data_IF_171075686529
#
_entry.id   IF_171075686529
#
_cell.length_a   1.000
_cell.length_b   1.000
_cell.length_c   1.000
_cell.angle_alpha   90.00
_cell.angle_beta   90.00
_cell.angle_gamma   90.00
#
_symmetry.space_group_name_H-M   'P 1'
#
loop_
_entity.id
_entity.type
_entity.pdbx_description
1 polymer ?
#
# COMPACT_ATOMS: atom_id res chain seq x y z
N UNK A 1 8.59 -39.97 4.52
CA UNK A 1 8.28 -39.25 3.47
C UNK A 1 8.41 -37.91 3.89
N UNK A 2 9.21 -37.45 3.94
CA UNK A 2 9.85 -35.87 3.68
C UNK A 2 9.35 -34.96 2.64
N UNK A 3 9.36 -33.72 3.26
CA UNK A 3 9.25 -32.65 1.80
C UNK A 3 10.56 -32.48 1.03
N UNK A 4 11.61 -33.06 1.17
CA UNK A 4 12.46 -33.74 0.47
C UNK A 4 12.14 -34.51 -0.52
N UNK A 5 11.02 -35.36 -0.60
CA UNK A 5 10.87 -36.61 -1.45
C UNK A 5 9.82 -35.65 -2.38
N UNK A 6 9.24 -34.66 -2.16
CA UNK A 6 8.23 -34.12 -3.20
C UNK A 6 9.27 -33.67 -4.44
N UNK A 7 8.61 -33.88 -5.72
CA UNK A 7 9.46 -33.17 -6.89
C UNK A 7 9.38 -31.43 -6.71
N UNK A 8 10.34 -30.68 -7.18
CA UNK A 8 10.75 -29.49 -6.85
C UNK A 8 9.64 -28.25 -7.41
N UNK A 9 8.90 -29.08 -8.33
CA UNK A 9 7.53 -28.00 -8.95
C UNK A 9 6.56 -28.29 -7.66
N UNK A 10 6.42 -28.99 -7.07
CA UNK A 10 4.82 -29.31 -5.85
C UNK A 10 5.79 -28.44 -5.16
N UNK A 11 7.29 -27.91 -4.85
CA UNK A 11 7.21 -27.24 -3.73
C UNK A 11 7.09 -25.64 -3.56
N UNK A 12 7.18 -25.35 -4.81
CA UNK A 12 6.43 -24.15 -5.71
C UNK A 12 5.27 -23.96 -5.03
N UNK A 13 4.00 -24.85 -5.60
CA UNK A 13 2.85 -24.74 -5.37
C UNK A 13 2.41 -24.91 -3.61
N UNK A 14 2.56 -23.57 -2.99
CA UNK A 14 2.36 -23.87 -1.43
C UNK A 14 0.80 -24.04 -0.91
N UNK A 15 -0.62 -23.77 -1.89
CA UNK A 15 -1.97 -24.14 -1.67
C UNK A 15 -2.34 -24.41 -3.26
N UNK A 16 -3.29 -25.68 -2.66
CA UNK A 16 -3.88 -26.38 -4.20
C UNK A 16 -4.84 -27.23 -3.70
N UNK A 17 -5.87 -27.21 -4.90
CA UNK A 17 -7.01 -28.79 -4.57
C UNK A 17 -6.15 -30.03 -4.70
N UNK A 18 -7.06 -30.89 -4.12
CA UNK A 18 -6.57 -32.34 -4.22
C UNK A 18 -6.07 -32.89 -5.88
N UNK A 19 -6.91 -32.06 -6.80
CA UNK A 19 -6.77 -32.37 -8.29
C UNK A 19 -5.23 -31.39 -8.64
N UNK A 20 -5.03 -29.94 -8.55
CA UNK A 20 -4.09 -30.13 -8.73
C UNK A 20 -2.53 -30.38 -8.30
N UNK A 21 -2.81 -30.84 -6.79
CA UNK A 21 -1.70 -31.68 -6.20
C UNK A 21 -1.93 -32.84 -6.97
N UNK A 22 -2.38 -33.59 -7.46
CA UNK A 22 -2.64 -34.74 -8.25
C UNK A 22 -1.85 -34.30 -9.86
N UNK A 23 -2.36 -33.29 -10.47
CA UNK A 23 -1.55 -32.61 -11.40
C UNK A 23 0.17 -32.22 -11.42
N UNK A 24 0.25 -31.91 -10.71
CA UNK A 24 1.81 -32.06 -10.25
C UNK A 24 2.68 -33.39 -9.99
N UNK A 25 2.22 -34.10 -9.91
CA UNK A 25 2.28 -35.28 -10.21
C UNK A 25 2.69 -35.88 -8.25
N UNK A 26 1.36 -35.59 -7.83
CA UNK A 26 1.14 -36.55 -6.13
C UNK A 26 0.56 -37.64 -6.36
N UNK A 27 0.55 -38.32 -6.78
CA UNK A 27 -0.13 -39.48 -6.20
C UNK A 27 -1.38 -40.04 -5.31
N UNK A 28 -2.44 -40.30 -5.53
CA UNK A 28 -3.31 -40.13 -4.39
C UNK A 28 -2.74 -41.12 -3.09
N UNK A 29 -1.80 -42.14 -2.76
CA UNK A 29 -1.00 -42.22 -1.78
C UNK A 29 -0.08 -41.49 -1.02
N UNK A 30 0.48 -40.72 -1.80
CA UNK A 30 1.38 -39.86 -1.67
C UNK A 30 0.60 -39.00 -0.91
N UNK A 31 -0.45 -38.42 -1.57
CA UNK A 31 -1.58 -37.64 -0.90
C UNK A 31 -1.72 -37.75 0.40
N UNK A 32 -2.28 -38.85 0.60
CA UNK A 32 -2.53 -39.61 1.64
C UNK A 32 -1.45 -39.08 2.93
N UNK A 33 -0.75 -39.67 2.52
CA UNK A 33 1.12 -39.86 3.54
C UNK A 33 1.54 -38.49 4.07
N UNK A 34 1.35 -37.71 3.12
CA UNK A 34 1.43 -35.94 3.11
C UNK A 34 0.57 -35.36 4.49
N UNK A 35 -0.07 -35.61 3.92
CA UNK A 35 -1.67 -35.32 4.91
C UNK A 35 -1.52 -35.86 6.42
N UNK A 36 -1.20 -36.84 6.21
CA UNK A 36 -1.04 -37.78 7.91
C UNK A 36 0.07 -37.49 8.59
N UNK A 37 1.29 -37.40 7.66
CA UNK A 37 2.60 -36.48 8.27
C UNK A 37 2.43 -35.13 8.44
N UNK A 38 1.06 -34.53 8.42
CA UNK A 38 1.07 -33.03 8.83
C UNK A 38 2.06 -31.75 7.77
N UNK A 39 2.64 -32.65 6.86
CA UNK A 39 3.05 -32.03 5.24
C UNK A 39 2.41 -31.44 4.56
N UNK A 40 1.31 -31.92 4.26
CA UNK A 40 0.35 -30.97 3.89
C UNK A 40 -1.02 -30.61 5.12
N UNK A 41 -1.38 -29.86 5.22
CA UNK A 41 -2.45 -29.19 5.65
C UNK A 41 -3.65 -28.64 5.28
N UNK A 42 -4.88 -29.62 5.69
CA UNK A 42 -6.03 -28.65 5.19
C UNK A 42 -6.31 -27.28 5.58
N UNK A 43 -6.39 -26.13 4.75
CA UNK A 43 -6.60 -24.79 4.86
C UNK A 43 -8.81 -24.46 5.14
N UNK A 44 -9.17 -25.27 3.58
CA UNK A 44 -10.26 -25.33 3.27
C UNK A 44 -10.95 -26.49 2.95
N UNK A 45 -12.04 -26.67 3.01
CA UNK A 45 -12.94 -28.02 2.30
C UNK A 45 -12.24 -27.92 0.93
N UNK A 46 -11.35 -29.33 0.61
CA UNK A 46 -10.59 -29.91 -0.56
C UNK A 46 -9.80 -28.88 -1.36
N UNK A 47 -9.04 -28.15 -0.21
CA UNK A 47 -7.94 -27.21 -0.11
C UNK A 47 -6.85 -27.27 0.68
N UNK A 48 -5.58 -27.58 0.32
CA UNK A 48 -4.43 -27.96 0.88
C UNK A 48 -3.29 -26.88 0.56
N UNK A 49 -2.48 -26.59 2.01
CA UNK A 49 -1.35 -26.03 1.65
C UNK A 49 -0.51 -26.85 2.39
N UNK A 50 0.83 -26.76 2.24
CA UNK A 50 2.02 -27.02 2.85
C UNK A 50 2.63 -26.49 4.18
N UNK A 51 2.80 -27.73 4.86
CA UNK A 51 2.97 -26.53 6.75
C UNK A 51 3.61 -25.66 6.44
N UNK A 52 5.01 -25.59 5.64
CA UNK A 52 5.56 -24.15 5.33
C UNK A 52 5.24 -23.18 5.14
N UNK A 53 4.19 -22.92 4.18
CA UNK A 53 3.29 -22.23 4.32
C UNK A 53 2.38 -21.69 5.07
N UNK A 54 1.86 -22.15 5.77
CA UNK A 54 0.69 -22.10 7.25
C UNK A 54 1.76 -21.51 8.41
N UNK A 55 2.92 -21.73 8.45
CA UNK A 55 3.84 -21.78 9.12
C UNK A 55 4.70 -20.24 8.78
N UNK A 56 4.71 -20.21 7.68
CA UNK A 56 5.12 -18.75 7.24
C UNK A 56 3.87 -17.71 7.24
N UNK A 57 2.93 -18.00 7.20
CA UNK A 57 1.80 -17.50 7.03
C UNK A 57 1.56 -16.80 8.72
N UNK A 58 1.92 -17.56 9.90
CA UNK A 58 1.73 -17.29 11.06
C UNK A 58 2.90 -16.17 11.59
N UNK A 59 3.69 -16.01 10.63
CA UNK A 59 5.10 -15.26 11.05
C UNK A 59 5.10 -13.89 10.56
N UNK A 60 4.39 -13.97 9.53
CA UNK A 60 4.93 -12.21 8.64
C UNK A 60 2.86 -12.42 7.78
N UNK A 61 2.48 -11.41 8.11
CA UNK A 61 0.82 -10.77 7.71
C UNK A 61 1.00 -10.87 6.12
N UNK A 62 1.95 -9.96 5.52
CA UNK A 62 2.29 -10.49 4.35
C UNK A 62 2.22 -11.87 3.18
N UNK A 63 2.62 -13.12 4.15
CA UNK A 63 2.50 -14.73 4.10
C UNK A 63 0.79 -14.74 4.19
N UNK A 64 0.30 -14.21 5.48
CA UNK A 64 -0.88 -14.98 5.76
C UNK A 64 -1.81 -14.65 4.84
N UNK A 65 -2.07 -13.05 4.49
CA UNK A 65 -2.53 -12.97 3.12
C UNK A 65 -2.94 -12.96 1.74
N UNK A 66 -0.91 -13.72 1.55
CA UNK A 66 -1.12 -14.48 0.42
C UNK A 66 -1.73 -15.94 0.41
N UNK A 67 -1.09 -16.48 1.72
CA UNK A 67 -2.29 -17.80 1.99
C UNK A 67 -3.62 -17.84 1.69
N UNK A 68 -4.31 -16.88 2.25
CA UNK A 68 -5.97 -16.33 1.82
C UNK A 68 -6.24 -16.54 0.26
N UNK A 69 -5.30 -15.72 -0.12
CA UNK A 69 -5.19 -14.96 -1.74
C UNK A 69 -5.49 -16.38 -2.40
N UNK A 70 -4.49 -17.09 -2.02
CA UNK A 70 -4.27 -18.51 -2.76
C UNK A 70 -5.25 -19.18 -2.36
N UNK A 71 -6.23 -19.46 -1.12
CA UNK A 71 -7.28 -20.28 -0.48
C UNK A 71 -8.74 -19.51 -1.67
N UNK A 72 -8.45 -18.09 -1.69
CA UNK A 72 -9.58 -17.44 -2.28
C UNK A 72 -9.62 -18.04 -3.51
N UNK A 73 -8.53 -17.86 -4.22
CA UNK A 73 -8.17 -18.45 -5.75
C UNK A 73 -9.04 -20.13 -6.44
N UNK A 74 -8.53 -20.98 -5.83
CA UNK A 74 -8.78 -21.79 -5.63
C UNK A 74 -10.39 -21.67 -5.65
N UNK A 75 -11.25 -21.20 -4.74
CA UNK A 75 -12.53 -20.86 -4.81
C UNK A 75 -13.45 -20.45 -6.62
N UNK A 76 -12.63 -19.23 -6.60
CA UNK A 76 -12.67 -18.10 -7.45
C UNK A 76 -12.34 -19.06 -9.11
N UNK A 77 -11.47 -19.14 -9.23
CA UNK A 77 -10.67 -20.23 -10.57
C UNK A 77 -9.28 -19.81 -10.77
N UNK A 78 -8.51 -20.66 -11.21
CA UNK A 78 -7.20 -20.90 -11.33
C UNK A 78 -6.67 -19.58 -11.92
N UNK A 79 -7.56 -19.19 -12.81
CA UNK A 79 -7.02 -17.85 -13.29
C UNK A 79 -7.41 -16.29 -12.53
N UNK A 80 -7.51 -16.60 -10.99
CA UNK A 80 -7.87 -15.63 -10.69
C UNK A 80 -6.45 -14.87 -10.19
N UNK A 81 -6.33 -13.46 -10.32
CA UNK A 81 -5.00 -13.07 -9.56
C UNK A 81 -5.72 -11.80 -8.31
N UNK A 82 -4.80 -12.30 -7.56
CA UNK A 82 -4.79 -10.77 -6.53
C UNK A 82 -4.65 -9.59 -6.82
N UNK A 83 -5.44 -8.97 -6.59
CA UNK A 83 -5.39 -7.37 -7.51
C UNK A 83 -5.68 -6.40 -6.08
N UNK A 84 -5.73 -5.22 -6.19
CA UNK A 84 -6.31 -3.67 -5.68
C UNK A 84 -5.62 -4.14 -4.15
N UNK A 85 -6.50 -3.72 -3.38
CA UNK A 85 -6.32 -3.60 -1.74
C UNK A 85 -5.42 -5.11 -1.32
N UNK A 86 -5.40 -6.46 -1.90
CA UNK A 86 -4.88 -7.56 -1.65
C UNK A 86 -3.60 -7.63 -2.48
N UNK A 87 -3.43 -7.10 -3.58
CA UNK A 87 -2.27 -6.62 -4.15
C UNK A 87 -1.24 -5.41 -3.11
N UNK A 88 -1.96 -4.74 -3.06
CA UNK A 88 -1.04 -3.44 -2.07
C UNK A 88 -0.41 -4.09 -1.02
N UNK A 89 -0.96 -4.78 -0.28
CA UNK A 89 -1.23 -5.46 0.91
C UNK A 89 0.33 -6.55 0.51
N UNK A 90 0.57 -7.63 -0.71
CA UNK A 90 1.13 -8.29 -0.97
C UNK A 90 3.06 -7.15 -1.40
N UNK A 91 2.70 -6.10 -2.50
CA UNK A 91 3.41 -5.27 -2.84
C UNK A 91 4.20 -4.30 -0.84
N UNK A 92 3.27 -4.58 -0.01
CA UNK A 92 3.81 -3.54 0.55
C UNK A 92 3.65 -2.15 0.42
N UNK A 93 2.66 -1.83 -0.62
CA UNK A 93 2.28 -0.23 -0.93
C UNK A 93 1.05 -0.21 0.30
N UNK A 94 1.51 1.03 1.04
CA UNK A 94 0.62 1.49 1.91
C UNK A 94 -0.94 2.08 1.26
N UNK A 95 -2.15 2.01 2.24
CA UNK A 95 -3.38 2.29 2.21
C UNK A 95 -4.08 3.41 3.14
N UNK A 96 -4.80 4.08 2.79
CA UNK A 96 -5.30 5.21 3.64
C UNK A 96 -6.28 4.42 4.52
N UNK A 97 -6.98 3.00 4.28
CA UNK A 97 -8.08 2.10 4.96
C UNK A 97 -6.93 0.86 5.00
N UNK A 98 -6.75 0.64 5.65
CA UNK A 98 -6.25 -0.92 5.96
C UNK A 98 -7.77 -1.94 5.52
N UNK A 99 -7.41 -2.82 4.56
CA UNK A 99 -8.15 -4.28 4.20
C UNK A 99 -8.73 -4.36 5.37
N UNK A 100 -10.13 -4.76 5.63
CA UNK A 100 -10.99 -5.92 6.58
C UNK A 100 -10.34 -7.22 6.57
N UNK A 101 -10.10 -7.43 7.57
CA UNK A 101 -9.32 -8.69 8.44
C UNK A 101 -10.15 -9.75 7.55
N UNK A 102 -9.35 -10.99 6.68
CA UNK A 102 -10.34 -12.34 6.03
C UNK A 102 -10.68 -12.01 4.79
N UNK A 103 -10.91 -10.51 4.18
CA UNK A 103 -11.03 -9.81 3.15
C UNK A 103 -9.86 -9.88 1.91
N UNK A 104 -10.20 -10.61 0.88
CA UNK A 104 -9.40 -10.77 -0.20
C UNK A 104 -9.72 -10.11 -1.46
N UNK A 105 -9.25 -9.57 -2.32
CA UNK A 105 -9.19 -8.98 -3.70
C UNK A 105 -9.11 -9.74 -4.79
N UNK A 106 -9.87 -10.24 -5.73
CA UNK A 106 -9.21 -10.91 -6.80
C UNK A 106 -9.88 -10.01 -7.95
N UNK A 107 -9.04 -10.01 -9.29
CA UNK A 107 -9.30 -10.32 -10.65
C UNK A 107 -9.00 -11.33 -11.38
N UNK A 108 -10.12 -11.79 -12.34
CA UNK A 108 -10.78 -12.95 -12.62
C UNK A 108 -10.57 -11.84 -14.61
N UNK A 109 -9.71 -12.70 -15.70
CA UNK A 109 -10.75 -12.86 -16.96
C UNK A 109 -12.55 -12.45 -17.08
N UNK A 110 -12.78 -11.78 -17.92
CA UNK A 110 -14.31 -11.53 -18.48
C UNK A 110 -14.65 -12.87 -18.87
N UNK A 111 -16.00 -13.11 -18.84
CA UNK A 111 -16.76 -14.11 -19.55
C UNK A 111 -16.42 -15.43 -18.63
N UNK A 112 -16.15 -15.31 -17.56
CA UNK A 112 -16.26 -16.57 -16.90
C UNK A 112 -17.37 -16.39 -15.37
N UNK A 113 -17.96 -17.52 -15.64
CA UNK A 113 -19.55 -17.37 -14.80
C UNK A 113 -18.81 -18.07 -13.43
N UNK A 114 -19.48 -17.06 -12.42
CA UNK A 114 -18.98 -17.60 -10.80
C UNK A 114 -20.31 -18.07 -10.38
N UNK A 115 -20.11 -18.88 -9.49
CA UNK A 115 -21.12 -19.30 -8.66
C UNK A 115 -21.66 -18.41 -7.52
N UNK A 116 -22.11 -18.67 -6.85
CA UNK A 116 -22.91 -18.06 -5.43
C UNK A 116 -21.24 -16.80 -5.30
N UNK A 117 -22.09 -15.32 -4.73
CA UNK A 117 -20.77 -14.10 -4.33
C UNK A 117 -20.38 -15.33 -2.92
N UNK A 118 -18.78 -15.12 -2.83
CA UNK A 118 -17.93 -16.01 -1.57
C UNK A 118 -17.72 -14.65 -0.79
N UNK A 119 -18.36 -15.11 0.82
CA UNK A 119 -18.02 -13.83 1.57
C UNK A 119 -16.46 -14.33 1.50
N UNK A 120 -16.00 -12.74 1.95
CA UNK A 120 -14.85 -12.24 1.98
C UNK A 120 -14.07 -12.29 0.69
N UNK A 121 -14.97 -12.24 -0.62
CA UNK A 121 -14.02 -12.17 -1.23
C UNK A 121 -14.73 -11.12 -2.48
N UNK A 122 -14.21 -10.08 -2.42
CA UNK A 122 -13.89 -9.01 -4.17
C UNK A 122 -13.89 -9.42 -4.96
N UNK A 123 -14.61 -9.77 -6.07
CA UNK A 123 -13.89 -9.79 -7.51
C UNK A 123 -14.38 -9.18 -8.98
N UNK A 124 -13.41 -8.67 -9.22
CA UNK A 124 -13.16 -7.87 -10.41
C UNK A 124 -13.17 -8.57 -11.78
N UNK A 125 -13.83 -8.39 -13.06
CA UNK A 125 -13.71 -8.89 -13.90
C UNK A 125 -12.98 -7.79 -15.20
N UNK A 126 -11.32 -8.18 -15.81
CA UNK A 126 -11.04 -7.42 -16.28
C UNK A 126 -10.05 -8.00 -17.02
N UNK A 127 -9.44 -7.37 -18.35
CA UNK A 127 -8.53 -8.46 -19.33
C UNK A 127 -7.23 -7.74 -18.15
N UNK A 128 -6.74 -8.97 -18.14
CA UNK A 128 -5.21 -8.84 -17.64
C UNK A 128 -3.82 -9.49 -18.37
N UNK A 129 -3.49 -8.03 -18.95
CA UNK A 129 -2.07 -9.07 -19.47
C UNK A 129 -1.23 -9.54 -18.99
N UNK A 130 -0.51 -10.50 -19.16
CA UNK A 130 1.03 -11.42 -18.33
C UNK A 130 1.64 -10.22 -17.99
N UNK A 131 2.30 -9.11 -18.70
CA UNK A 131 2.98 -7.84 -18.27
C UNK A 131 2.73 -7.59 -16.98
N UNK A 132 1.46 -7.63 -16.69
CA UNK A 132 0.59 -6.47 -15.73
C UNK A 132 0.42 -7.71 -14.40
N UNK A 133 0.76 -9.03 -14.79
CA UNK A 133 0.92 -9.93 -13.52
C UNK A 133 2.07 -10.39 -12.98
N UNK A 134 2.80 -10.66 -11.84
CA UNK A 134 3.82 -10.94 -11.16
C UNK A 134 3.10 -12.32 -10.17
N UNK A 135 4.39 -12.30 -9.56
CA UNK A 135 4.12 -13.26 -8.48
C UNK A 135 5.11 -13.17 -6.95
N UNK A 136 4.49 -13.16 -5.86
CA UNK A 136 4.51 -12.91 -5.02
C UNK A 136 4.43 -13.67 -3.73
N UNK A 137 5.16 -14.21 -2.70
CA UNK A 137 4.93 -15.29 -1.49
C UNK A 137 3.78 -16.45 -2.52
N UNK A 138 4.17 -17.09 -3.94
CA UNK A 138 3.80 -18.49 -4.94
C UNK A 138 2.29 -17.54 -5.44
N UNK A 139 1.77 -16.56 -4.76
CA UNK A 139 0.61 -16.83 -5.68
C UNK A 139 0.64 -15.31 -6.63
N UNK A 140 0.15 -15.69 -8.14
CA UNK A 140 -0.16 -14.56 -8.93
C UNK A 140 -1.02 -13.64 -8.44
N UNK A 141 -0.21 -12.27 -8.87
CA UNK A 141 -0.57 -10.76 -8.46
C UNK A 141 -0.44 -9.97 -9.68
N UNK A 142 -1.21 -8.74 -9.24
CA UNK A 142 -1.23 -7.72 -10.16
C UNK A 142 0.28 -6.85 -9.99
N UNK A 143 0.94 -6.46 -10.97
CA UNK A 143 1.85 -5.86 -10.74
C UNK A 143 1.54 -4.61 -9.54
N UNK A 144 2.79 -3.87 -9.31
CA UNK A 144 2.88 -2.83 -8.49
C UNK A 144 2.03 -1.83 -9.17
N UNK A 145 2.66 -0.85 -10.53
CA UNK A 145 1.92 0.18 -11.12
C UNK A 145 0.44 -0.30 -11.39
N UNK A 146 -0.09 -1.74 -11.92
CA UNK A 146 -1.25 -1.76 -12.34
C UNK A 146 -2.22 -1.84 -10.79
N UNK A 147 -1.81 -2.55 -9.91
CA UNK A 147 -1.98 -2.40 -8.90
C UNK A 147 -2.61 -1.07 -7.90
N UNK A 148 -2.06 0.02 -8.64
CA UNK A 148 -2.26 1.91 -8.12
C UNK A 148 -3.09 2.12 -8.62
N UNK A 149 -2.62 1.49 -10.07
CA UNK A 149 -3.55 2.40 -10.78
C UNK A 149 -5.19 1.86 -10.78
N UNK A 150 -5.42 0.35 -10.59
CA UNK A 150 -6.50 0.14 -10.51
C UNK A 150 -6.93 0.41 -8.67
N UNK A 151 -6.73 0.36 -7.92
CA UNK A 151 -6.62 1.14 -6.55
C UNK A 151 -7.21 2.62 -7.02
N UNK A 152 -6.33 3.69 -7.56
CA UNK A 152 -6.06 5.23 -8.12
C UNK A 152 -8.20 5.44 -8.73
N UNK A 153 -8.59 3.95 -9.78
CA UNK A 153 -9.57 4.25 -10.23
C UNK A 153 -10.65 3.67 -9.33
N UNK A 154 -10.52 2.78 -8.58
CA UNK A 154 -11.96 2.20 -7.63
C UNK A 154 -11.96 2.69 -6.60
N UNK A 155 -11.00 3.11 -5.79
CA UNK A 155 -11.34 4.37 -4.29
C UNK A 155 -11.70 6.30 -4.60
N UNK A 156 -11.43 6.64 -3.59
CA UNK A 156 -12.10 8.26 -3.62
C UNK A 156 -10.07 8.52 -4.51
N UNK A 157 -10.31 9.59 -4.59
CA UNK A 157 -8.70 10.50 -5.23
C UNK A 157 -7.57 10.68 -3.64
N UNK A 158 -7.99 10.75 -2.57
CA UNK A 158 -7.46 10.79 -1.53
C UNK A 158 -6.57 9.53 -1.30
N UNK A 159 -7.07 8.13 -1.62
CA UNK A 159 -6.68 6.77 -0.84
C UNK A 159 -6.16 6.55 -2.52
N UNK A 160 -6.18 7.14 -3.37
CA UNK A 160 -5.62 6.85 -4.48
C UNK A 160 -3.91 7.36 -4.86
N UNK A 161 -3.95 8.80 -4.10
CA UNK A 161 -2.83 9.61 -3.85
C UNK A 161 -1.72 8.49 -3.29
N UNK A 162 -2.43 8.31 -2.08
CA UNK A 162 -2.03 7.76 -0.69
C UNK A 162 -0.97 6.70 -1.60
N UNK A 163 -1.87 5.87 -2.28
CA UNK A 163 -0.91 4.00 -3.19
C UNK A 163 -0.07 4.59 -3.83
N UNK A 164 -0.20 6.01 -5.02
CA UNK A 164 1.12 6.08 -6.04
C UNK A 164 2.38 6.99 -4.74
N UNK A 165 1.86 7.54 -4.15
CA UNK A 165 3.07 8.34 -3.14
C UNK A 165 3.68 7.10 -2.44
N UNK A 166 3.49 6.19 -2.01
CA UNK A 166 3.96 4.96 -1.30
C UNK A 166 4.32 3.77 -2.49
N UNK A 167 3.88 3.78 -3.61
CA UNK A 167 4.69 3.17 -4.53
C UNK A 167 5.86 3.51 -4.90
N UNK A 168 5.74 4.79 -5.67
CA UNK A 168 6.97 5.51 -5.85
C UNK A 168 8.38 5.66 -4.35
N UNK A 169 7.84 5.82 -3.42
CA UNK A 169 8.30 5.62 -2.51
C UNK A 169 9.37 4.48 -1.84
N UNK A 170 8.75 3.74 -2.32
CA UNK A 170 9.21 2.10 -2.08
C UNK A 170 9.98 1.63 -3.24
N UNK A 171 10.06 2.13 -4.45
CA UNK A 171 10.58 2.47 -6.11
C UNK A 171 10.03 1.21 -6.71
N UNK A 172 8.81 0.90 -6.37
CA UNK A 172 7.73 -0.29 -7.09
C UNK A 172 7.23 0.08 -8.46
N UNK A 173 7.43 1.58 -8.57
CA UNK A 173 6.80 2.02 -9.80
C UNK A 173 7.75 3.29 -10.49
N UNK A 174 7.38 3.09 -11.69
CA UNK A 174 8.42 4.11 -12.38
C UNK A 174 7.01 4.60 -13.62
N UNK A 175 7.55 5.71 -14.29
CA UNK A 175 6.85 6.34 -15.20
C UNK A 175 6.67 6.16 -16.70
N UNK A 176 7.78 5.31 -16.78
CA UNK A 176 7.08 4.56 -17.91
C UNK A 176 6.08 3.51 -18.16
N UNK A 177 6.48 2.66 -16.55
CA UNK A 177 5.08 1.33 -16.60
C UNK A 177 4.02 1.92 -16.27
N UNK A 178 3.96 3.44 -15.27
CA UNK A 178 2.70 4.05 -15.07
C UNK A 178 1.74 4.54 -16.36
N UNK A 179 2.72 5.31 -17.25
CA UNK A 179 1.72 5.48 -18.54
C UNK A 179 1.70 4.20 -19.39
N UNK A 180 2.15 2.90 -19.51
CA UNK A 180 1.74 2.21 -20.04
C UNK A 180 0.43 1.52 -19.74
N UNK A 181 0.15 1.32 -18.14
CA UNK A 181 -0.75 0.61 -17.76
C UNK A 181 -2.11 2.30 -17.79
N UNK A 182 -1.77 3.01 -17.41
CA UNK A 182 -3.16 4.00 -17.67
C UNK A 182 -3.86 4.25 -18.71
N UNK A 183 -2.27 3.73 -20.27
CA UNK A 183 -3.00 3.66 -21.81
C UNK A 183 -3.84 2.35 -21.23
N UNK A 184 -3.48 1.54 -21.13
CA UNK A 184 -4.77 0.24 -21.02
C UNK A 184 -5.77 0.32 -20.39
N UNK A 185 -5.46 0.95 -19.34
CA UNK A 185 -6.83 1.23 -18.88
C UNK A 185 -8.15 2.65 -18.99
N UNK A 186 -7.25 3.41 -20.12
CA UNK A 186 -7.72 4.46 -20.59
C UNK A 186 -8.89 4.50 -20.57
N UNK A 187 -9.93 3.82 -21.05
CA UNK A 187 -11.38 4.05 -21.07
C UNK A 187 -12.87 3.03 -19.91
N UNK A 188 -11.56 2.66 -19.04
CA UNK A 188 -12.35 2.07 -17.76
C UNK A 188 -12.83 3.26 -17.12
N UNK A 189 -13.63 2.70 -16.20
CA UNK A 189 -14.23 3.91 -14.96
C UNK A 189 -12.95 4.18 -13.73
N UNK A 190 -13.08 5.24 -13.75
CA UNK A 190 -12.19 5.93 -12.76
C UNK A 190 -10.74 6.23 -13.31
N UNK A 191 -10.86 6.11 -14.78
CA UNK A 191 -9.54 6.26 -15.54
C UNK A 191 -8.42 7.94 -15.67
N UNK A 192 -9.37 9.00 -15.29
CA UNK A 192 -9.15 10.29 -15.05
C UNK A 192 -9.05 10.64 -13.92
N UNK A 193 -9.54 10.03 -12.39
CA UNK A 193 -9.20 9.71 -11.59
C UNK A 193 -7.82 9.21 -11.17
N UNK A 194 -7.71 8.33 -11.70
CA UNK A 194 -6.44 7.38 -11.58
C UNK A 194 -5.00 8.44 -12.04
N UNK A 195 -5.76 9.28 -13.37
CA UNK A 195 -4.77 9.79 -14.07
C UNK A 195 -4.05 11.06 -13.21
N UNK A 196 -4.96 12.13 -12.51
CA UNK A 196 -4.76 12.87 -12.04
C UNK A 196 -4.29 12.21 -10.78
N UNK A 197 -4.58 11.09 -9.76
CA UNK A 197 -3.54 10.65 -8.83
C UNK A 197 -2.41 10.36 -8.72
N UNK A 198 -1.91 10.32 -10.09
CA UNK A 198 -0.57 9.86 -10.76
C UNK A 198 0.24 10.88 -10.48
N UNK A 199 -0.62 12.17 -11.24
CA UNK A 199 0.03 13.51 -12.09
C UNK A 199 0.20 14.27 -10.40
N UNK A 200 -0.06 14.01 -9.53
CA UNK A 200 -0.12 14.51 -8.53
C UNK A 200 1.20 13.60 -7.09
N UNK A 201 1.64 11.95 -7.69
CA UNK A 201 1.83 11.25 -6.81
C UNK A 201 3.56 11.99 -6.34
N UNK A 202 4.21 11.60 -5.23
CA UNK A 202 5.36 12.03 -5.29
C UNK A 202 6.12 10.94 -4.08
N UNK A 203 7.39 10.50 -4.66
CA UNK A 203 8.47 9.58 -3.63
C UNK A 203 8.87 10.49 -2.52
N UNK A 204 8.72 12.00 -1.96
CA UNK A 204 9.18 12.33 -1.43
C UNK A 204 7.81 12.69 0.27
N UNK A 205 6.60 12.18 -0.07
CA UNK A 205 5.84 11.91 1.35
C UNK A 205 6.21 10.32 1.96
N UNK A 206 7.07 10.78 3.11
CA UNK A 206 7.11 9.76 3.58
C UNK A 206 6.58 8.70 4.32
N UNK A 207 5.07 9.36 4.81
CA UNK A 207 3.87 8.74 5.59
C UNK A 207 2.79 9.06 4.65
N UNK A 208 1.58 7.68 5.16
CA UNK A 208 0.03 8.02 4.93
C UNK A 208 -0.27 9.46 5.17
N UNK A 209 -0.20 10.33 6.42
CA UNK A 209 -0.86 11.47 6.68
C UNK A 209 0.14 12.80 6.18
N UNK A 210 1.26 12.46 5.49
CA UNK A 210 1.67 13.60 4.57
C UNK A 210 1.24 13.53 3.25
N UNK A 211 0.62 12.23 2.80
CA UNK A 211 0.22 12.03 1.51
C UNK A 211 -1.55 12.43 1.83
N UNK A 212 -1.92 12.40 2.67
CA UNK A 212 -3.57 13.26 2.57
C UNK A 212 -2.93 14.41 2.54
N UNK A 213 -2.24 15.31 3.93
CA UNK A 213 -2.19 16.24 3.65
C UNK A 213 -1.41 17.08 2.69
N UNK A 214 -1.15 16.47 1.99
CA UNK A 214 -0.50 17.44 0.56
C UNK A 214 -1.96 17.53 -0.26
N UNK A 215 -3.19 16.25 -0.75
CA UNK A 215 -4.35 16.63 -0.70
C UNK A 215 -4.91 17.96 -0.21
N UNK A 216 -5.10 17.59 0.88
CA UNK A 216 -6.26 18.66 1.78
C UNK A 216 -5.24 20.10 1.51
N UNK A 217 -4.42 20.11 1.09
CA UNK A 217 -3.38 21.78 1.32
C UNK A 217 -3.77 22.07 -0.23
N UNK A 218 -3.73 21.60 -1.20
CA UNK A 218 -3.70 21.37 -2.49
C UNK A 218 -5.31 21.50 -2.95
N UNK A 219 -6.32 21.17 -2.32
CA UNK A 219 -8.14 20.95 -2.41
C UNK A 219 -8.52 22.42 -1.52
N UNK A 220 -7.54 22.79 -0.44
CA UNK A 220 -7.69 24.20 0.15
C UNK A 220 -6.81 25.19 -0.88
N UNK A 221 -6.57 25.16 -1.65
CA UNK A 221 -5.82 25.81 -2.63
C UNK A 221 -4.41 26.61 -2.03
N UNK A 222 -3.77 26.56 -0.93
CA UNK A 222 -2.44 26.62 -0.57
C UNK A 222 -1.43 26.26 -1.58
N UNK A 223 -0.16 27.15 -1.93
CA UNK A 223 0.89 26.85 -2.85
C UNK A 223 1.01 25.54 -2.39
N UNK A 224 1.97 25.18 -3.59
CA UNK A 224 2.67 23.35 -3.17
C UNK A 224 3.88 23.58 -2.29
N UNK A 225 3.80 23.14 -1.67
CA UNK A 225 4.81 22.88 -0.64
C UNK A 225 5.83 22.30 -1.17
N UNK A 226 7.31 22.37 -0.78
CA UNK A 226 8.52 22.12 -0.51
C UNK A 226 8.69 20.51 -0.22
N UNK A 227 8.32 19.39 -0.21
CA UNK A 227 8.24 18.45 0.44
C UNK A 227 10.04 17.72 1.49
N UNK A 228 10.25 17.49 2.72
CA UNK A 228 10.96 16.86 3.43
C UNK A 228 12.35 17.47 3.30
N UNK A 229 12.11 19.07 2.69
CA UNK A 229 13.00 19.98 2.44
C UNK A 229 14.34 19.83 4.17
N UNK A 230 15.41 20.11 3.97
CA UNK A 230 16.64 20.49 4.89
C UNK A 230 16.44 21.89 5.07
N UNK A 231 16.54 21.88 6.18
CA UNK A 231 16.60 23.78 7.08
C UNK A 231 17.94 23.44 7.44
N UNK A 232 18.36 24.95 7.34
CA UNK A 232 19.85 24.91 7.77
C UNK A 232 20.13 26.33 8.61
N UNK A 233 21.03 26.81 9.16
CA UNK A 233 21.24 28.28 9.85
C UNK A 233 21.85 29.55 8.37
N UNK A 234 22.17 30.05 8.36
CA UNK A 234 22.56 31.39 7.92
C UNK A 234 24.55 31.26 7.37
N UNK A 235 25.09 30.65 8.63
CA UNK A 235 25.99 29.50 8.59
C UNK A 235 26.46 28.17 7.86
N UNK A 236 24.76 27.67 7.31
CA UNK A 236 24.98 26.52 6.64
C UNK A 236 25.01 25.41 7.66
N UNK A 237 24.96 25.67 8.90
CA UNK A 237 24.76 24.61 9.56
C UNK A 237 23.23 23.68 9.58
N UNK A 238 23.21 22.28 9.72
CA UNK A 238 21.98 21.82 9.36
C UNK A 238 20.80 21.95 10.57
N UNK A 239 20.15 22.08 10.49
CA UNK A 239 18.91 22.39 11.53
C UNK A 239 18.08 20.75 11.85
N UNK A 240 16.91 20.76 10.79
CA UNK A 240 16.63 19.52 10.64
C UNK A 240 15.86 19.34 9.15
N UNK A 241 15.33 18.69 9.09
CA UNK A 241 14.87 18.06 7.74
C UNK A 241 13.07 17.89 7.80
N UNK A 242 12.26 18.66 7.54
CA UNK A 242 10.81 19.11 7.56
C UNK A 242 9.87 18.12 6.80
N UNK A 243 8.93 18.11 6.95
CA UNK A 243 8.09 17.51 5.79
C UNK A 243 7.18 18.65 4.79
N UNK A 244 6.94 19.57 5.64
CA UNK A 244 6.41 20.39 4.49
C UNK A 244 6.92 21.46 4.72
N UNK A 245 7.49 22.49 3.52
CA UNK A 245 8.11 24.12 3.70
C UNK A 245 7.23 24.60 2.63
N UNK A 246 7.29 25.66 3.18
CA UNK A 246 6.95 26.92 1.91
C UNK A 246 8.23 27.93 1.89
N UNK A 247 9.03 28.02 1.53
CA UNK A 247 10.43 29.12 1.92
C UNK A 247 10.06 30.69 1.77
N UNK A 248 9.31 30.34 0.44
CA UNK A 248 8.41 32.29 0.31
C UNK A 248 7.94 32.69 0.85
N UNK A 249 7.22 32.11 2.51
CA UNK A 249 6.59 32.34 3.55
C UNK A 249 7.34 32.06 4.95
N UNK A 250 7.95 31.17 4.92
CA UNK A 250 9.15 31.17 5.93
C UNK A 250 8.21 29.93 6.48
N UNK A 251 7.29 29.11 6.30
CA UNK A 251 6.33 28.58 7.40
C UNK A 251 6.70 26.99 7.07
N UNK A 252 6.67 26.36 8.04
CA UNK A 252 6.82 24.75 7.99
C UNK A 252 5.31 24.49 8.55
N UNK A 253 5.45 23.19 8.10
CA UNK A 253 4.27 22.55 8.52
C UNK A 253 5.10 20.77 8.79
N UNK A 254 4.88 20.15 9.87
CA UNK A 254 4.83 18.77 10.61
C UNK A 254 3.63 17.85 10.90
N UNK A 255 3.63 16.87 10.31
CA UNK A 255 2.57 16.16 10.75
C UNK A 255 2.97 15.14 11.81
N UNK A 256 2.84 15.50 12.79
CA UNK A 256 2.84 14.37 14.01
C UNK A 256 2.03 13.37 13.92
N UNK A 257 2.55 12.16 14.07
CA UNK A 257 2.48 10.83 14.38
C UNK A 257 1.52 10.40 15.93
N UNK A 258 0.53 9.72 16.04
CA UNK A 258 0.10 9.18 17.25
C UNK A 258 1.54 8.82 18.34
N UNK A 259 2.19 8.29 17.76
CA UNK A 259 3.16 7.29 18.62
C UNK A 259 4.71 8.37 18.96
N UNK A 260 4.28 9.76 18.52
CA UNK A 260 5.83 10.38 19.30
C UNK A 260 5.71 10.89 20.47
N UNK A 261 4.54 11.34 21.67
CA UNK A 261 4.75 11.43 23.02
C UNK A 261 5.05 10.80 24.07
N UNK A 262 5.17 9.45 23.73
CA UNK A 262 5.33 8.46 25.03
C UNK A 262 6.37 8.64 25.72
N UNK A 263 7.73 9.13 24.96
CA UNK A 263 8.76 9.23 25.82
C UNK A 263 9.36 10.62 26.16
N UNK A 264 9.36 10.99 27.37
CA UNK A 264 10.09 12.51 27.68
C UNK A 264 11.14 12.88 26.57
N UNK A 265 12.12 12.41 26.55
CA UNK A 265 13.29 12.59 25.32
C UNK A 265 13.03 13.33 23.84
N UNK A 266 11.61 12.34 23.52
CA UNK A 266 12.15 12.96 22.12
C UNK A 266 10.99 14.14 21.96
N UNK A 267 10.24 14.18 22.92
CA UNK A 267 9.13 15.83 23.70
C UNK A 267 10.30 16.87 23.45
N UNK A 268 11.60 16.68 24.43
CA UNK A 268 12.49 17.61 24.81
C UNK A 268 13.13 18.39 23.23
N UNK A 269 13.43 16.85 22.70
CA UNK A 269 14.46 17.11 21.35
C UNK A 269 13.23 17.88 19.83
N UNK A 270 11.80 17.66 20.36
CA UNK A 270 10.85 18.61 19.10
C UNK A 270 11.34 19.73 19.50
N UNK A 271 10.74 20.24 21.17
CA UNK A 271 10.42 21.28 21.60
C UNK A 271 12.06 22.16 20.95
N UNK A 272 13.51 21.48 21.13
CA UNK A 272 14.51 22.10 21.14
C UNK A 272 14.44 22.72 19.50
N UNK A 273 14.22 21.18 18.63
CA UNK A 273 13.87 21.58 16.90
C UNK A 273 13.45 22.71 16.68
N UNK A 274 11.99 22.71 17.44
CA UNK A 274 11.04 23.90 17.25
C UNK A 274 11.77 25.31 17.65
N UNK A 275 12.48 25.39 18.63
CA UNK A 275 13.31 26.12 18.59
C UNK A 275 14.13 27.04 18.02
N UNK A 276 14.91 25.94 17.56
CA UNK A 276 16.05 26.44 16.35
C UNK A 276 15.31 26.89 15.05
N UNK A 277 14.47 25.70 14.81
CA UNK A 277 13.61 26.50 13.52
C UNK A 277 13.10 27.97 13.70
N UNK A 278 12.59 28.01 14.74
CA UNK A 278 12.21 29.77 15.11
C UNK A 278 13.38 30.99 15.07
N UNK A 279 14.30 30.17 15.29
CA UNK A 279 15.28 31.34 15.63
C UNK A 279 16.35 31.36 14.23
N UNK A 280 15.64 30.28 13.06
CA UNK A 280 15.99 31.04 11.79
C UNK A 280 15.05 31.66 11.07
N UNK A 281 13.97 32.09 11.51
CA UNK A 281 13.02 32.37 10.67
C UNK A 281 11.76 31.90 10.55
N UNK A 282 12.00 31.03 10.86
CA UNK A 282 10.62 29.84 10.38
C UNK A 282 9.74 29.86 11.32
N UNK A 283 7.98 30.24 10.70
CA UNK A 283 6.73 29.35 11.60
C UNK A 283 6.94 28.35 11.21
N UNK A 284 6.23 27.56 13.12
CA UNK A 284 6.17 25.89 12.81
C UNK A 284 4.70 25.69 13.11
N UNK A 285 4.26 24.95 12.64
CA UNK A 285 2.53 24.46 12.43
C UNK A 285 2.51 23.11 12.56
N UNK A 286 2.22 22.25 13.71
CA UNK A 286 1.67 20.83 13.98
C UNK A 286 0.56 20.82 13.34
N UNK A 287 0.55 19.71 13.05
CA UNK A 287 -1.10 18.64 12.99
C UNK A 287 -0.88 17.29 13.15
N UNK A 288 -1.99 17.10 13.54
CA UNK A 288 -2.37 15.39 13.65
C UNK A 288 -3.20 15.22 12.81
N UNK A 289 -3.25 13.75 12.87
CA UNK A 289 -4.42 12.33 12.08
C UNK A 289 -5.59 13.61 12.56
N UNK A 290 -5.85 13.58 13.75
CA UNK A 290 -7.29 14.05 14.40
C UNK A 290 -7.54 15.49 13.60
N UNK A 291 -7.01 16.40 13.96
CA UNK A 291 -7.01 17.64 13.38
C UNK A 291 -7.46 17.76 11.65
N UNK A 292 -6.44 16.59 10.86
CA UNK A 292 -6.46 16.86 9.41
C UNK A 292 -7.71 16.01 8.88
N UNK A 293 -8.57 15.26 9.36
CA UNK A 293 -9.40 14.53 9.18
C UNK A 293 -10.71 15.03 10.26
N UNK A 294 -10.66 15.85 11.33
CA UNK A 294 -12.11 15.91 11.98
C UNK A 294 -12.06 17.57 11.92
N UNK A 295 -11.17 18.58 11.73
CA UNK A 295 -11.09 19.78 11.17
C UNK A 295 -10.28 20.33 10.70
N UNK A 296 -10.29 19.94 9.43
CA UNK A 296 -9.05 20.02 8.51
C UNK A 296 -8.80 21.80 7.99
N UNK A 297 -10.13 22.71 8.09
CA UNK A 297 -10.12 24.19 8.03
C UNK A 297 -9.49 24.63 9.22
N UNK A 298 -9.01 23.70 10.36
CA UNK A 298 -8.58 24.80 11.55
C UNK A 298 -6.77 24.86 10.86
N UNK A 299 -6.81 23.67 10.26
CA UNK A 299 -5.01 23.51 9.71
C UNK A 299 -4.80 23.88 9.13
N UNK A 300 -5.77 24.88 8.38
CA UNK A 300 -5.51 25.70 6.93
C UNK A 300 -6.00 26.84 7.37
N UNK A 301 -6.41 26.91 8.04
CA UNK A 301 -6.50 28.47 8.60
C UNK A 301 -5.16 28.68 9.56
N UNK A 302 -4.81 27.92 10.41
CA UNK A 302 -3.54 28.34 10.65
C UNK A 302 -2.13 28.25 10.39
N UNK A 303 -1.94 27.78 8.85
CA UNK A 303 -0.84 27.88 7.47
C UNK A 303 -1.08 29.26 7.17
N UNK A 304 -2.76 29.53 6.97
CA UNK A 304 -2.58 30.71 6.33
C UNK A 304 -2.42 32.10 7.22
N UNK A 305 -2.50 31.86 8.38
CA UNK A 305 -2.29 32.87 9.40
C UNK A 305 -0.86 32.95 9.66
N UNK A 306 -0.11 31.93 9.63
CA UNK A 306 1.49 31.67 9.32
C UNK A 306 1.76 32.72 8.29
N UNK A 307 0.97 32.09 7.02
CA UNK A 307 1.84 33.12 5.77
C UNK A 307 1.47 34.26 5.93
N UNK A 308 -0.01 34.96 6.71
CA UNK A 308 0.38 36.27 6.47
C UNK A 308 0.67 37.33 7.82
N UNK A 309 1.85 36.16 8.88
CA UNK A 309 2.43 36.75 9.89
C UNK A 309 3.37 37.53 9.46
N UNK A 310 3.64 38.69 10.12
CA UNK A 310 4.98 39.54 9.19
C UNK A 310 6.34 38.51 10.33
N UNK A 311 7.57 38.37 9.05
CA UNK A 311 8.41 37.93 9.64
C UNK A 311 9.53 38.80 10.92
N UNK A 312 9.39 37.91 11.78
CA UNK A 312 10.07 38.62 12.60
C UNK A 312 11.73 38.48 12.23
N UNK A 313 12.38 39.49 11.74
CA UNK A 313 13.80 39.93 11.85
C UNK A 313 14.06 39.98 13.05
#
# INVERSE_FOLDING_TARGET
>A
MTLSDIPVAVRKNRVGTVGEWRAVGITPAQFRSLTRAGALVRVRRGVYATRSAVESAGADPRQDHALRAAVARVAVGRHAVASHQSAAVLHGIDLLKKPAEGVVWLTRPPGQKCGRPFEGIHLYSAQLPEKHVTTLYGVRVTTATRTVVDLARSLTYMEGVVAVDSALRVGKMTDFGLADVLRSCARWPGADRARRAANFGSADAESVLESCARVVFAEAGLPRPVLQAAIATAEAEFIARVDFCWPAYQVIAEADGMAKYDEPRRARDQIMRDIRLRDAGYKVVHFTWGELFGTPERVIARIRGAFAAPTSY
#
